data_IF_074891899477
#
_entry.id   IF_074891899477
#
_cell.length_a   1.000
_cell.length_b   1.000
_cell.length_c   1.000
_cell.angle_alpha   90.00
_cell.angle_beta   90.00
_cell.angle_gamma   90.00
#
_symmetry.space_group_name_H-M   'P 1'
#
loop_
_entity.id
_entity.type
_entity.pdbx_description
1 polymer ?
#
# COMPACT_ATOMS: atom_id res chain seq x y z
N UNK A 1 -10.74 -9.71 -12.19
CA UNK A 1 -10.07 -9.36 -11.31
C UNK A 1 -9.34 -8.39 -11.43
N UNK A 2 -8.23 -7.97 -12.42
CA UNK A 2 -7.48 -7.25 -12.77
C UNK A 2 -8.57 -5.96 -12.04
N UNK A 3 -9.35 -5.99 -13.19
CA UNK A 3 -10.14 -4.25 -13.75
C UNK A 3 -11.23 -4.32 -12.23
N UNK A 4 -11.34 -5.14 -11.34
CA UNK A 4 -12.26 -4.98 -10.10
C UNK A 4 -11.31 -4.52 -9.39
N UNK A 5 -10.01 -4.75 -9.04
CA UNK A 5 -9.16 -4.01 -8.42
C UNK A 5 -9.07 -3.17 -8.98
N UNK A 6 -8.42 -1.91 -9.56
CA UNK A 6 -8.35 -0.74 -10.15
C UNK A 6 -9.41 0.17 -9.96
N UNK A 7 -10.98 -0.61 -10.25
CA UNK A 7 -12.08 0.37 -9.69
C UNK A 7 -12.35 0.32 -8.38
N UNK A 8 -11.92 -0.52 -7.53
CA UNK A 8 -11.98 -0.48 -5.81
C UNK A 8 -11.09 0.68 -5.40
N UNK A 9 -9.48 0.19 -5.97
CA UNK A 9 -8.63 1.34 -5.42
C UNK A 9 -9.04 2.58 -5.63
N UNK A 10 -9.40 2.48 -7.67
CA UNK A 10 -10.13 4.37 -8.20
C UNK A 10 -10.88 4.86 -6.77
N UNK A 11 -12.22 4.05 -6.50
CA UNK A 11 -13.28 4.44 -5.62
C UNK A 11 -13.09 4.85 -4.77
N UNK A 12 -12.09 3.95 -3.94
CA UNK A 12 -11.67 4.51 -2.51
C UNK A 12 -10.30 6.05 -2.79
N UNK A 13 -9.55 6.03 -3.64
CA UNK A 13 -9.11 6.79 -3.73
C UNK A 13 -9.69 8.13 -4.06
N UNK A 14 -11.06 8.40 -5.01
CA UNK A 14 -11.96 9.43 -5.43
C UNK A 14 -12.36 9.77 -3.59
N UNK A 15 -13.13 8.90 -2.83
CA UNK A 15 -13.53 9.30 -1.49
C UNK A 15 -12.63 9.56 -0.66
N UNK A 16 -11.69 9.54 -0.89
CA UNK A 16 -10.46 9.38 0.36
C UNK A 16 -9.19 10.22 -0.03
N UNK A 17 -9.33 11.67 0.04
CA UNK A 17 -7.79 12.34 -0.39
C UNK A 17 -6.74 11.72 0.45
N UNK A 18 -7.16 11.32 1.46
CA UNK A 18 -6.19 10.66 2.48
C UNK A 18 -5.20 9.39 2.31
N UNK A 19 -6.15 8.66 1.18
CA UNK A 19 -5.64 7.51 0.76
C UNK A 19 -4.62 7.63 -0.37
N UNK A 20 -3.18 6.67 -0.13
CA UNK A 20 -2.14 6.77 -0.83
C UNK A 20 -1.97 5.60 -1.46
N UNK A 21 -1.62 5.14 -2.45
CA UNK A 21 -1.67 3.81 -3.23
C UNK A 21 0.71 3.85 -3.86
N UNK A 22 0.98 2.76 -3.37
CA UNK A 22 2.38 3.01 -3.51
C UNK A 22 2.95 1.28 -3.09
N UNK A 23 4.17 1.15 -3.96
CA UNK A 23 4.75 -0.31 -3.77
C UNK A 23 6.16 -0.15 -5.15
N UNK A 24 6.75 -1.23 -5.48
CA UNK A 24 7.65 -1.03 -6.71
C UNK A 24 6.63 -0.94 -7.92
N UNK A 25 6.83 -0.61 -8.62
CA UNK A 25 6.52 -0.54 -10.06
C UNK A 25 5.26 -0.17 -10.01
N UNK A 26 4.52 0.49 -9.21
CA UNK A 26 2.86 0.97 -9.05
C UNK A 26 2.71 2.03 -9.65
N UNK A 27 3.66 3.06 -9.42
CA UNK A 27 3.23 4.20 -10.19
C UNK A 27 4.02 4.86 -11.57
N UNK A 28 3.80 5.89 -12.01
CA UNK A 28 3.96 6.03 -13.62
C UNK A 28 2.90 5.49 -14.42
N UNK A 29 3.94 4.88 -15.47
CA UNK A 29 3.25 4.15 -16.50
C UNK A 29 3.10 2.74 -16.20
N UNK A 30 3.93 2.39 -15.48
CA UNK A 30 3.80 0.78 -14.73
C UNK A 30 2.52 -0.04 -14.58
N UNK A 31 2.32 0.83 -13.40
CA UNK A 31 0.85 0.13 -12.58
C UNK A 31 0.28 -0.67 -12.19
N UNK A 32 1.63 -1.14 -11.67
CA UNK A 32 1.92 -2.63 -11.15
C UNK A 32 1.85 -3.87 -11.80
N UNK A 33 2.38 -4.90 -11.57
CA UNK A 33 2.89 -6.04 -12.17
C UNK A 33 1.56 -6.90 -13.13
N UNK A 34 0.35 -6.43 -12.78
CA UNK A 34 -0.34 -6.79 -13.82
C UNK A 34 -1.23 -6.02 -14.19
N UNK A 35 -0.93 -4.51 -13.78
CA UNK A 35 -1.43 -3.58 -13.96
C UNK A 35 -2.63 -3.09 -13.22
N UNK A 36 -2.92 -3.90 -12.51
CA UNK A 36 -4.04 -3.55 -11.69
C UNK A 36 -3.81 -1.49 -11.00
N UNK A 37 -3.15 -1.31 -10.94
CA UNK A 37 -3.08 0.20 -10.87
C UNK A 37 -2.81 1.43 -12.26
N UNK A 38 -2.97 0.93 -13.50
CA UNK A 38 -2.84 1.49 -14.43
C UNK A 38 -3.69 2.68 -14.33
N UNK A 39 -3.36 3.46 -14.96
CA UNK A 39 -3.73 5.16 -14.87
C UNK A 39 -3.99 5.80 -13.87
N UNK A 40 -3.37 5.10 -12.81
CA UNK A 40 -4.24 5.59 -10.86
C UNK A 40 -2.63 6.68 -11.19
N UNK A 41 -1.98 6.50 -11.26
CA UNK A 41 -0.67 7.56 -11.19
C UNK A 41 -1.23 8.94 -11.67
N UNK A 42 -1.70 8.76 -13.41
CA UNK A 42 -2.37 10.11 -14.11
C UNK A 42 -3.46 10.80 -13.35
N UNK A 43 -4.17 9.93 -12.95
CA UNK A 43 -5.43 10.40 -12.70
C UNK A 43 -5.46 10.91 -11.15
N UNK A 44 -4.41 10.80 -10.41
CA UNK A 44 -4.48 11.13 -8.82
C UNK A 44 -2.74 11.66 -8.39
N UNK A 45 -2.00 11.55 -9.70
CA UNK A 45 -0.83 12.59 -9.29
C UNK A 45 0.28 11.37 -8.88
N UNK A 46 1.76 11.87 -8.98
CA UNK A 46 2.53 11.37 -7.80
C UNK A 46 2.73 11.31 -6.73
N UNK A 47 2.19 12.24 -6.06
CA UNK A 47 2.39 12.54 -4.56
C UNK A 47 1.01 11.46 -4.10
N UNK A 48 0.88 10.77 -4.95
CA UNK A 48 -0.60 9.91 -4.55
C UNK A 48 -0.54 8.61 -4.81
N UNK A 49 0.15 8.36 -5.96
CA UNK A 49 0.62 7.32 -6.66
C UNK A 49 1.95 7.27 -6.62
N UNK A 50 2.55 6.45 -6.14
CA UNK A 50 3.80 6.40 -6.21
C UNK A 50 4.96 5.53 -5.87
N UNK A 51 6.03 5.11 -6.82
CA UNK A 51 7.02 4.16 -6.34
C UNK A 51 8.07 3.71 -5.24
N UNK A 52 8.30 2.65 -4.85
CA UNK A 52 9.30 2.87 -4.02
C UNK A 52 10.58 1.73 -4.10
N UNK A 53 11.57 2.21 -3.72
CA UNK A 53 13.02 0.94 -4.13
C UNK A 53 11.75 -0.47 -3.33
N UNK A 54 13.27 -1.46 -4.29
CA UNK A 54 12.29 -3.06 -4.29
C UNK A 54 13.09 -3.16 -2.92
N UNK A 55 11.87 -2.89 -1.47
CA UNK A 55 12.38 -2.95 -0.30
C UNK A 55 10.72 -3.49 0.56
N UNK A 56 10.65 -4.56 0.26
CA UNK A 56 9.56 -5.27 1.06
C UNK A 56 8.91 -4.72 2.23
N UNK A 57 10.28 -4.86 3.14
CA UNK A 57 10.00 -4.40 4.73
C UNK A 57 9.96 -2.73 4.65
N UNK A 58 10.16 -1.98 4.03
CA UNK A 58 9.96 -0.32 3.66
C UNK A 58 8.18 -0.48 3.63
N UNK A 59 7.93 -1.03 2.48
CA UNK A 59 6.65 -1.00 1.48
C UNK A 59 5.53 -1.17 2.91
N UNK A 60 5.84 -2.20 3.74
CA UNK A 60 4.92 -2.80 4.69
C UNK A 60 4.89 -2.15 6.09
N UNK A 61 6.47 -1.85 6.38
CA UNK A 61 6.99 -0.85 7.77
C UNK A 61 6.26 0.51 7.93
N UNK A 62 6.72 1.37 6.38
CA UNK A 62 5.90 2.31 6.06
C UNK A 62 4.69 2.87 6.63
N UNK A 63 3.90 1.94 6.51
CA UNK A 63 1.83 1.74 6.85
C UNK A 63 1.78 2.24 7.86
N UNK A 64 2.43 2.06 8.80
CA UNK A 64 2.51 2.72 10.59
C UNK A 64 2.83 3.87 10.67
N UNK A 65 3.71 4.57 9.69
CA UNK A 65 4.15 5.70 10.40
C UNK A 65 2.82 6.57 9.56
N UNK A 66 2.50 6.41 7.90
CA UNK A 66 1.34 6.75 7.38
C UNK A 66 0.34 6.56 8.02
N UNK A 67 -0.25 5.67 8.34
CA UNK A 67 -1.18 5.41 9.43
C UNK A 67 -1.60 6.42 10.36
N UNK A 68 -0.69 6.56 11.22
CA UNK A 68 -0.39 7.19 12.65
C UNK A 68 -0.19 8.85 12.43
N UNK A 69 -0.21 9.25 10.97
CA UNK A 69 -0.25 10.70 10.97
C UNK A 69 -2.07 11.20 10.19
N UNK A 70 -2.76 9.80 9.96
CA UNK A 70 -3.93 10.08 9.42
C UNK A 70 -4.08 9.47 7.70
N UNK A 71 -3.11 9.34 7.09
CA UNK A 71 -3.05 8.42 5.51
C UNK A 71 -3.73 7.56 5.63
N UNK A 72 -4.03 6.65 4.94
CA UNK A 72 -4.63 5.72 4.25
C UNK A 72 -3.79 4.87 3.49
N UNK A 73 -2.54 4.23 3.37
CA UNK A 73 -1.77 3.33 2.96
C UNK A 73 -2.82 2.41 1.95
N UNK A 74 -2.53 2.07 0.72
CA UNK A 74 -2.51 0.83 0.34
C UNK A 74 -1.43 0.37 -0.38
N UNK A 75 -0.74 -0.44 -0.10
CA UNK A 75 0.63 -0.92 -0.49
C UNK A 75 0.75 -2.14 -1.21
N UNK A 76 1.28 -2.52 -2.71
CA UNK A 76 1.94 -3.51 -3.11
C UNK A 76 2.90 -4.11 -3.13
N UNK A 77 2.96 -5.41 -2.26
CA UNK A 77 4.11 -6.28 -2.21
C UNK A 77 4.11 -6.98 -3.92
N UNK A 78 5.01 -7.04 -4.79
CA UNK A 78 4.73 -7.26 -5.61
C UNK A 78 4.37 -8.49 -6.23
N UNK A 79 5.39 -9.52 -5.67
CA UNK A 79 4.82 -11.09 -5.52
C UNK A 79 4.45 -11.40 -3.98
N UNK A 80 3.58 -12.46 -4.13
CA UNK A 80 3.57 -13.27 -3.02
C UNK A 80 4.88 -14.19 -2.55
N UNK A 81 5.63 -14.61 -3.58
CA UNK A 81 6.97 -15.13 -3.07
C UNK A 81 7.90 -14.27 -2.53
N UNK A 82 7.98 -12.71 -2.86
CA UNK A 82 8.77 -11.67 -1.97
C UNK A 82 8.71 -11.41 -0.68
N UNK A 83 7.40 -11.81 -0.38
CA UNK A 83 6.60 -10.87 1.08
C UNK A 83 8.05 -11.03 2.40
N UNK A 84 8.79 -12.25 2.45
CA UNK A 84 8.99 -12.59 3.36
C UNK A 84 10.20 -11.67 4.31
N UNK A 85 10.88 -11.24 3.79
CA UNK A 85 11.12 -9.58 4.36
C UNK A 85 10.65 -8.39 4.94
N UNK A 86 9.57 -8.42 4.22
CA UNK A 86 7.99 -7.43 4.82
C UNK A 86 7.83 -8.23 6.25
N UNK A 87 7.49 -9.55 6.24
CA UNK A 87 6.63 -10.38 7.22
C UNK A 87 7.02 -10.12 8.61
N UNK A 88 8.25 -9.55 8.59
CA UNK A 88 8.86 -9.39 10.06
C UNK A 88 8.18 -7.91 10.43
N UNK A 89 8.42 -6.73 9.45
CA UNK A 89 7.50 -5.71 9.94
C UNK A 89 5.98 -5.97 10.10
N UNK A 90 5.39 -6.76 9.41
CA UNK A 90 3.77 -7.08 9.41
C UNK A 90 3.93 -7.53 10.88
N UNK A 91 4.69 -8.50 11.39
CA UNK A 91 4.54 -8.90 13.17
C UNK A 91 5.02 -8.28 13.96
N UNK A 92 5.70 -7.50 13.67
CA UNK A 92 6.33 -6.99 14.96
C UNK A 92 6.15 -5.03 14.96
N UNK A 93 5.52 -4.82 14.02
CA UNK A 93 4.90 -3.61 13.79
C UNK A 93 3.60 -3.18 13.57
N UNK A 94 3.04 -3.23 12.41
CA UNK A 94 1.77 -3.61 11.93
C UNK A 94 0.57 -4.33 12.82
N UNK A 95 0.95 -5.35 13.48
CA UNK A 95 -0.61 -6.04 14.08
C UNK A 95 0.07 -5.56 15.53
N UNK A 96 1.08 -5.04 16.20
CA UNK A 96 1.31 -4.89 17.53
C UNK A 96 1.07 -3.19 17.60
N UNK A 97 1.07 -2.60 17.42
CA UNK A 97 1.29 -1.08 16.97
C UNK A 97 -0.37 -0.58 18.63
N UNK A 98 -1.30 -0.62 17.88
CA UNK A 98 -2.59 -0.56 18.34
C UNK A 98 -2.55 -0.77 20.11
N UNK A 99 -1.74 -2.24 20.08
CA UNK A 99 -1.82 -3.23 21.53
C UNK A 99 -1.14 -2.28 21.94
N UNK A 100 0.11 -1.95 21.89
CA UNK A 100 1.77 -1.38 22.26
C UNK A 100 0.97 -0.05 22.87
N UNK A 101 0.39 0.43 21.99
CA UNK A 101 0.18 2.51 22.02
C UNK A 101 -1.14 2.20 23.01
N UNK A 102 -1.94 1.43 23.31
CA UNK A 102 -2.96 1.08 24.24
C UNK A 102 -4.25 2.18 23.82
N UNK A 103 -4.35 1.30 22.45
CA UNK A 103 -5.32 2.33 21.38
C UNK A 103 -5.02 3.45 20.66
N UNK A 104 -4.05 3.87 20.86
CA UNK A 104 -2.94 5.47 20.52
C UNK A 104 -3.10 5.52 18.92
N UNK A 105 -2.30 4.38 18.23
CA UNK A 105 -1.99 4.43 17.15
C UNK A 105 -2.52 2.97 16.49
N UNK A 106 -3.88 3.09 15.94
CA UNK A 106 -4.13 2.04 15.00
C UNK A 106 -3.92 2.33 13.92
N UNK A 107 -3.53 0.94 13.45
CA UNK A 107 -2.75 1.28 11.53
C UNK A 107 -4.21 0.28 11.54
N UNK A 108 -4.58 1.49 9.86
CA UNK A 108 -5.16 1.41 9.16
C UNK A 108 -4.85 1.25 7.27
N UNK A 109 -4.55 0.22 6.62
CA UNK A 109 -3.92 -0.54 5.81
C UNK A 109 -4.76 -1.28 4.92
N UNK A 110 -4.00 -0.96 3.79
CA UNK A 110 -4.37 -2.32 2.32
C UNK A 110 -3.16 -2.84 2.28
N UNK A 111 -2.77 -4.08 2.90
CA UNK A 111 -1.63 -5.01 1.87
C UNK A 111 -2.00 -5.59 0.44
N UNK A 112 -1.89 -5.05 -0.05
CA UNK A 112 -1.99 -6.28 -1.80
C UNK A 112 -1.16 -6.94 -2.03
N UNK A 113 -0.99 -8.20 -2.05
CA UNK A 113 -0.37 -9.20 -2.28
C UNK A 113 -0.49 -10.01 -3.76
N UNK A 114 -0.21 -9.78 -4.76
CA UNK A 114 -0.88 -10.68 -6.09
C UNK A 114 0.25 -11.86 -6.42
N UNK A 115 -0.93 -12.97 -6.40
CA UNK A 115 -0.19 -14.49 -6.66
C UNK A 115 -0.24 -14.95 -7.96
N UNK A 116 0.61 -15.27 -8.97
CA UNK A 116 0.24 -15.44 -10.07
C UNK A 116 -0.25 -16.59 -10.83
#
# INVERSE_FOLDING_TARGET
MVDSALFAMREIMEAHPEALLYGQDVGGRLGGVFREAATLAQTFGDDRVFNTPIQEAYIIGSTVGMSAVGLKPIVEVQFADYIWPGLNQLFTEVSRSNYLSNGKWPVSCVIRVPNG
#
